data_IF_322538829748
#
_entry.id   IF_322538829748
#
_cell.length_a   1.000
_cell.length_b   1.000
_cell.length_c   1.000
_cell.angle_alpha   90.00
_cell.angle_beta   90.00
_cell.angle_gamma   90.00
#
_symmetry.space_group_name_H-M   'P 1'
#
loop_
_entity.id
_entity.type
_entity.pdbx_description
1 polymer ?
#
# COMPACT_ATOMS: atom_id res chain seq x y z
N UNK A 1 31.84 14.65 12.81
CA UNK A 1 31.00 15.37 12.63
C UNK A 1 29.92 14.52 12.34
N UNK A 2 28.90 14.75 12.64
CA UNK A 2 27.61 13.78 13.02
C UNK A 2 26.42 14.30 11.61
N UNK A 3 26.46 13.16 11.09
CA UNK A 3 25.56 13.57 9.63
C UNK A 3 24.15 14.17 9.87
N UNK A 4 24.28 15.62 9.39
CA UNK A 4 22.97 16.25 9.65
C UNK A 4 22.08 15.56 8.01
N UNK A 5 20.76 15.05 8.83
CA UNK A 5 20.33 14.82 7.62
C UNK A 5 18.44 15.84 7.09
N UNK A 6 18.24 16.03 6.51
CA UNK A 6 16.76 16.71 5.94
C UNK A 6 15.60 16.32 6.39
N UNK A 7 14.89 17.28 7.28
CA UNK A 7 13.81 16.90 8.07
C UNK A 7 12.76 17.32 7.16
N UNK A 8 11.61 16.58 6.42
CA UNK A 8 10.63 16.77 5.68
C UNK A 8 9.30 17.09 6.49
N UNK A 9 8.91 18.30 6.37
CA UNK A 9 7.58 18.42 7.26
C UNK A 9 6.23 18.24 6.94
N UNK A 10 5.36 18.36 8.02
CA UNK A 10 4.17 17.13 7.51
C UNK A 10 3.81 17.11 6.54
N UNK A 11 3.37 18.97 6.03
CA UNK A 11 2.66 19.88 5.01
C UNK A 11 3.96 20.59 4.16
N UNK A 12 4.41 19.80 3.21
CA UNK A 12 5.36 20.64 2.16
C UNK A 12 4.52 21.49 1.28
N UNK A 13 5.98 22.81 1.10
CA UNK A 13 5.08 23.02 0.31
C UNK A 13 5.02 23.19 -1.10
N UNK A 14 6.30 22.21 -1.72
CA UNK A 14 6.16 21.86 -2.96
C UNK A 14 5.83 20.38 -3.11
N UNK A 15 4.73 20.45 -3.80
CA UNK A 15 4.22 19.32 -4.21
C UNK A 15 4.37 19.22 -5.55
N UNK A 16 4.97 18.08 -6.00
CA UNK A 16 5.88 17.62 -7.41
C UNK A 16 5.27 18.53 -8.81
N UNK A 17 3.45 18.38 -8.70
CA UNK A 17 2.93 19.05 -9.70
C UNK A 17 2.56 20.28 -9.43
N UNK A 18 3.09 21.04 -8.43
CA UNK A 18 3.27 22.42 -8.48
C UNK A 18 4.69 23.09 -8.65
N UNK A 19 5.64 22.19 -9.00
CA UNK A 19 7.08 22.93 -9.22
C UNK A 19 7.48 23.34 -10.38
N UNK A 20 7.39 24.70 -10.56
CA UNK A 20 7.62 25.13 -11.47
C UNK A 20 9.43 24.88 -12.46
N UNK A 21 9.04 24.41 -13.75
CA UNK A 21 10.53 24.56 -14.22
C UNK A 21 11.08 26.20 -14.06
N UNK A 22 13.12 25.92 -13.74
CA UNK A 22 13.67 26.52 -13.55
C UNK A 22 14.05 27.32 -14.94
N UNK A 23 14.32 28.86 -14.97
CA UNK A 23 14.44 29.65 -15.85
C UNK A 23 16.31 30.29 -15.67
N UNK A 24 16.39 29.80 -17.11
CA UNK A 24 18.25 30.68 -17.21
C UNK A 24 18.12 32.20 -16.19
N UNK A 25 17.28 32.97 -16.24
CA UNK A 25 17.42 34.10 -14.94
C UNK A 25 17.11 33.85 -13.89
N UNK A 26 16.84 32.51 -13.12
CA UNK A 26 16.95 32.61 -11.88
C UNK A 26 18.74 31.96 -11.29
N UNK A 27 19.08 32.17 -10.04
CA UNK A 27 20.31 32.18 -9.53
C UNK A 27 21.86 31.68 -10.54
N UNK A 28 21.03 30.80 -11.21
CA UNK A 28 21.90 29.19 -11.75
C UNK A 28 21.10 28.93 -12.95
N UNK A 29 22.11 28.13 -13.96
CA UNK A 29 22.04 27.63 -15.25
C UNK A 29 21.07 26.81 -14.83
N UNK A 30 19.68 27.04 -15.27
CA UNK A 30 18.41 25.51 -15.34
C UNK A 30 18.61 24.77 -16.44
N UNK A 31 19.60 25.69 -17.59
CA UNK A 31 19.37 24.78 -19.46
C UNK A 31 20.79 23.22 -18.44
N UNK A 32 21.77 23.89 -18.50
CA UNK A 32 22.76 23.36 -17.74
C UNK A 32 23.41 22.60 -16.88
N UNK A 33 22.85 22.66 -15.91
CA UNK A 33 22.66 22.40 -14.40
C UNK A 33 21.52 21.60 -13.69
N UNK A 34 20.95 22.59 -13.37
CA UNK A 34 19.75 22.08 -12.32
C UNK A 34 18.40 21.39 -13.42
N UNK A 35 17.64 21.48 -14.29
CA UNK A 35 17.00 21.21 -14.90
C UNK A 35 17.28 19.64 -15.18
N UNK A 36 18.44 18.95 -16.23
CA UNK A 36 18.81 17.88 -15.91
C UNK A 36 18.70 17.51 -15.03
N UNK A 37 18.93 17.31 -13.33
CA UNK A 37 19.20 17.11 -12.00
C UNK A 37 17.80 16.74 -11.90
N UNK A 38 16.68 17.67 -11.57
CA UNK A 38 15.46 17.82 -11.20
C UNK A 38 14.46 17.14 -11.69
N UNK A 39 14.51 16.96 -12.97
CA UNK A 39 13.92 16.26 -14.38
C UNK A 39 13.48 14.52 -13.86
N UNK A 40 14.48 13.90 -13.52
CA UNK A 40 15.08 12.71 -13.50
C UNK A 40 14.33 12.39 -12.05
N UNK A 41 14.51 13.14 -10.59
CA UNK A 41 13.91 12.96 -9.79
C UNK A 41 12.65 13.21 -9.75
N UNK A 42 11.90 14.18 -10.14
CA UNK A 42 10.44 14.34 -10.09
C UNK A 42 10.18 13.31 -10.90
N UNK A 43 10.93 12.57 -11.96
CA UNK A 43 10.01 11.64 -12.86
C UNK A 43 10.08 10.22 -11.81
N UNK A 44 11.13 10.05 -10.57
CA UNK A 44 11.58 8.76 -10.04
C UNK A 44 10.22 9.10 -8.68
N UNK A 45 10.24 10.18 -8.12
CA UNK A 45 9.17 10.66 -7.15
C UNK A 45 7.78 9.77 -7.46
N UNK A 46 7.43 10.48 -8.79
CA UNK A 46 6.30 10.46 -9.60
C UNK A 46 6.40 8.96 -9.70
N UNK A 47 6.52 8.40 -10.36
CA UNK A 47 6.44 6.94 -10.48
C UNK A 47 6.23 6.30 -9.36
N UNK A 48 7.44 6.42 -7.86
CA UNK A 48 7.04 6.27 -6.75
C UNK A 48 5.66 6.25 -6.11
N UNK A 49 5.55 7.70 -6.51
CA UNK A 49 4.11 8.11 -5.85
C UNK A 49 2.63 7.03 -6.12
N UNK A 50 2.90 7.09 -7.62
CA UNK A 50 2.04 6.07 -8.33
C UNK A 50 1.68 4.62 -8.42
N UNK A 51 2.99 3.78 -7.50
CA UNK A 51 3.13 2.96 -7.35
C UNK A 51 3.02 2.32 -5.76
N UNK A 52 2.68 3.57 -5.73
CA UNK A 52 2.26 3.33 -4.07
C UNK A 52 1.09 2.61 -3.72
N UNK A 53 0.83 1.91 -2.89
CA UNK A 53 -0.85 1.37 -2.37
C UNK A 53 -1.61 2.54 -1.90
N UNK A 54 -2.59 2.71 -1.81
CA UNK A 54 -3.28 3.78 -1.56
C UNK A 54 -4.02 3.20 0.01
N UNK A 55 -3.83 4.16 1.11
CA UNK A 55 -4.50 3.78 2.29
C UNK A 55 -5.82 4.18 2.93
N UNK A 56 -6.90 3.47 3.37
CA UNK A 56 -7.69 4.04 3.74
C UNK A 56 -8.02 4.89 5.12
N UNK A 57 -9.03 5.21 5.36
CA UNK A 57 -8.95 6.08 6.42
C UNK A 57 -9.10 5.54 8.00
N UNK A 58 -8.53 4.30 7.84
CA UNK A 58 -8.09 3.46 9.14
C UNK A 58 -6.35 3.36 8.94
N UNK A 59 -5.88 3.58 7.79
CA UNK A 59 -4.18 3.81 7.57
C UNK A 59 -3.99 2.22 6.82
N UNK A 60 -5.09 1.63 6.56
CA UNK A 60 -4.60 0.76 5.70
C UNK A 60 -4.79 0.61 4.66
N UNK A 61 -4.31 -0.95 3.76
CA UNK A 61 -4.55 -0.86 2.01
C UNK A 61 -5.87 -1.43 2.14
N UNK A 62 -6.56 -0.43 1.16
CA UNK A 62 -7.75 -1.44 1.09
C UNK A 62 -7.87 -2.61 0.39
N UNK A 63 -8.54 -3.61 0.90
CA UNK A 63 -8.48 -5.63 0.00
C UNK A 63 -8.89 -4.99 -1.30
N UNK A 64 -9.39 -4.23 -1.60
CA UNK A 64 -9.12 -4.15 -3.76
C UNK A 64 -7.64 -3.44 -3.87
N UNK A 65 -7.07 -3.34 -3.43
CA UNK A 65 -5.69 -3.28 -3.68
C UNK A 65 -4.71 -4.05 -3.89
N UNK A 66 -5.26 -4.97 -2.50
CA UNK A 66 -4.78 -6.31 -2.19
C UNK A 66 -4.97 -7.14 -3.12
N UNK A 67 -4.13 -8.15 -4.19
CA UNK A 67 -4.00 -9.23 -5.16
C UNK A 67 -4.98 -10.30 -4.06
N UNK A 68 -5.63 -10.80 -4.69
CA UNK A 68 -6.49 -11.82 -4.08
C UNK A 68 -6.08 -13.08 -3.50
N UNK A 69 -5.46 -12.76 -2.33
CA UNK A 69 -4.12 -13.02 -1.61
C UNK A 69 -5.61 -14.02 -0.71
N UNK A 70 -5.03 -15.61 -1.14
CA UNK A 70 -5.29 -16.35 -0.02
C UNK A 70 -4.68 -16.70 0.87
N UNK A 71 -5.14 -16.66 1.92
CA UNK A 71 -4.25 -16.68 3.38
C UNK A 71 -5.46 -17.39 4.68
N UNK A 72 -4.32 -17.12 5.17
CA UNK A 72 -5.75 -17.79 7.14
C UNK A 72 -5.93 -16.45 7.71
N UNK A 73 -7.12 -16.49 8.35
CA UNK A 73 -7.40 -15.81 9.42
C UNK A 73 -7.81 -15.99 10.43
N UNK A 74 -7.84 -15.48 11.34
CA UNK A 74 -8.22 -16.08 13.22
C UNK A 74 -8.88 -14.73 13.73
N UNK A 75 -10.27 -15.35 13.80
CA UNK A 75 -11.11 -14.17 14.42
C UNK A 75 -12.87 -14.87 14.78
N UNK A 76 -13.12 -14.19 15.81
CA UNK A 76 -14.59 -14.72 16.16
C UNK A 76 -15.47 -15.21 15.29
N UNK A 77 -16.01 -13.86 14.67
CA UNK A 77 -16.47 -13.40 13.19
C UNK A 77 -16.65 -13.96 11.82
N UNK A 78 -17.28 -14.63 11.34
CA UNK A 78 -17.00 -14.64 9.72
C UNK A 78 -15.90 -13.94 8.78
N UNK A 79 -14.98 -13.91 8.19
CA UNK A 79 -14.24 -12.99 7.36
C UNK A 79 -15.63 -12.53 6.36
N UNK A 80 -15.29 -10.91 5.99
CA UNK A 80 -16.02 -10.87 4.75
C UNK A 80 -15.61 -11.34 3.44
N UNK A 81 -14.27 -11.50 3.49
CA UNK A 81 -13.05 -12.07 2.39
C UNK A 81 -13.59 -13.06 1.90
N UNK A 82 -13.76 -13.83 1.03
CA UNK A 82 -14.27 -15.36 1.09
C UNK A 82 -13.13 -15.75 0.49
N UNK A 83 -12.15 -15.17 0.06
CA UNK A 83 -11.14 -15.79 -0.56
C UNK A 83 -9.78 -16.30 0.37
N UNK A 84 -10.16 -16.11 1.64
CA UNK A 84 -9.01 -16.62 3.40
C UNK A 84 -10.16 -18.06 3.77
N UNK A 85 -8.85 -19.06 4.24
CA UNK A 85 -9.24 -19.74 5.49
C UNK A 85 -9.22 -18.87 6.53
N UNK A 86 -10.71 -19.58 7.50
CA UNK A 86 -11.42 -18.79 8.70
C UNK A 86 -10.56 -19.58 10.00
N UNK A 87 -9.88 -19.14 10.88
CA UNK A 87 -10.29 -20.15 12.16
C UNK A 87 -11.18 -19.18 12.93
N UNK A 88 -12.44 -20.16 13.30
CA UNK A 88 -13.29 -19.52 14.15
C UNK A 88 -12.69 -19.82 15.42
N UNK A 89 -12.78 -18.62 15.61
CA UNK A 89 -11.74 -18.83 17.84
C UNK A 89 -13.32 -18.46 18.52
N UNK A 90 -14.41 -18.41 18.10
CA UNK A 90 -15.90 -18.65 18.97
C UNK A 90 -16.29 -20.07 19.15
N UNK A 91 -15.67 -20.70 17.93
CA UNK A 91 -16.00 -22.06 18.15
C UNK A 91 -15.26 -23.30 17.97
N UNK A 92 -14.20 -23.04 18.56
CA UNK A 92 -13.04 -23.89 18.94
C UNK A 92 -12.01 -23.74 17.88
N UNK A 93 -11.90 -23.00 17.35
CA UNK A 93 -10.58 -22.79 16.73
C UNK A 93 -10.34 -23.70 15.53
N UNK A 94 -12.05 -24.00 14.78
CA UNK A 94 -12.06 -24.66 13.73
C UNK A 94 -11.17 -23.98 12.33
N UNK A 95 -10.80 -24.69 11.79
CA UNK A 95 -10.55 -23.93 10.36
C UNK A 95 -11.44 -24.15 9.14
N UNK A 96 -12.06 -23.03 8.86
CA UNK A 96 -13.24 -23.21 8.10
C UNK A 96 -12.91 -22.60 6.17
N UNK A 97 -13.21 -23.07 5.56
CA UNK A 97 -13.22 -22.37 4.12
C UNK A 97 -14.46 -22.11 3.17
N UNK A 98 -14.03 -20.96 2.85
CA UNK A 98 -15.88 -20.83 2.01
C UNK A 98 -15.68 -21.37 0.91
N UNK A 99 -16.95 -21.90 0.70
CA UNK A 99 -18.02 -22.44 -0.09
C UNK A 99 -18.86 -21.58 -1.29
N UNK A 100 -18.22 -21.49 -2.41
CA UNK A 100 -19.08 -20.35 -3.02
C UNK A 100 -20.11 -20.68 -3.79
N UNK A 101 -20.38 -21.78 -3.65
CA UNK A 101 -21.21 -22.96 -4.15
C UNK A 101 -22.82 -22.49 -3.39
N UNK A 102 -22.38 -22.86 -2.09
CA UNK A 102 -23.14 -23.00 -0.62
C UNK A 102 -23.58 -21.58 -0.61
N UNK A 103 -22.32 -20.74 -0.57
CA UNK A 103 -22.56 -19.24 -0.43
C UNK A 103 -22.39 -19.49 1.57
N UNK A 104 -21.59 -20.54 1.78
CA UNK A 104 -21.52 -20.72 3.83
C UNK A 104 -19.73 -21.27 3.48
N UNK A 105 -19.35 -20.81 5.52
CA UNK A 105 -18.11 -21.34 5.26
C UNK A 105 -18.24 -22.74 5.89
N UNK A 106 -17.71 -23.61 5.49
CA UNK A 106 -17.40 -24.65 6.11
C UNK A 106 -16.35 -25.26 6.67
N UNK A 107 -16.37 -26.57 7.91
CA UNK A 107 -15.07 -26.79 7.74
C UNK A 107 -14.59 -27.56 7.56
N UNK A 108 -13.07 -27.42 7.69
CA UNK A 108 -12.41 -28.29 6.82
C UNK A 108 -12.06 -29.58 7.68
N UNK A 109 -12.16 -30.45 7.26
CA UNK A 109 -12.30 -31.71 7.70
C UNK A 109 -10.73 -32.21 7.56
N UNK A 110 -10.20 -32.80 9.17
CA UNK A 110 -9.36 -33.43 8.65
C UNK A 110 -8.98 -34.70 8.10
N UNK A 111 -8.95 -35.19 7.38
CA UNK A 111 -8.59 -36.36 6.81
C UNK A 111 -7.30 -37.22 7.01
N UNK A 112 -7.61 -38.01 8.25
CA UNK A 112 -6.65 -38.53 8.56
C UNK A 112 -6.36 -40.32 7.56
N UNK A 113 -4.76 -40.54 6.88
CA UNK A 113 -4.93 -41.38 5.88
C UNK A 113 -3.65 -42.48 7.00
#
# INVERSE_FOLDING_TARGET
MADEKYTIPENPQYKIADIRKLKDTDPASATETFNPVFEPILESVDYLNKHKAALDTAGKVPESQLPALGGHIAQAEAPGNTNLLWIDTANGNIIKFYDSVAKSWKPAAAVWS
#
